data_IF_122439078884
#
_entry.id   IF_122439078884
#
_cell.length_a   1.000
_cell.length_b   1.000
_cell.length_c   1.000
_cell.angle_alpha   90.00
_cell.angle_beta   90.00
_cell.angle_gamma   90.00
#
_symmetry.space_group_name_H-M   'P 1'
#
loop_
_entity.id
_entity.type
_entity.pdbx_description
1 polymer ?
#
# COMPACT_ATOMS: atom_id res chain seq x y z
N UNK A 1 8.82 32.17 -18.19
CA UNK A 1 9.30 31.93 -16.97
C UNK A 1 10.33 30.58 -17.71
N UNK A 2 11.34 30.64 -17.31
CA UNK A 2 11.95 29.56 -17.64
C UNK A 2 12.40 27.84 -17.14
N UNK A 3 11.38 27.11 -17.40
CA UNK A 3 12.04 25.97 -16.93
C UNK A 3 12.81 25.01 -16.91
N UNK A 4 13.96 25.21 -16.65
CA UNK A 4 15.06 24.14 -16.12
C UNK A 4 14.58 23.77 -15.02
N UNK A 5 14.42 22.26 -15.45
CA UNK A 5 14.39 21.02 -14.91
C UNK A 5 15.73 20.51 -14.74
N UNK A 6 16.63 20.73 -14.43
CA UNK A 6 17.44 20.18 -13.52
C UNK A 6 17.70 19.46 -12.12
N UNK A 7 17.56 18.78 -11.43
CA UNK A 7 17.33 18.04 -10.19
C UNK A 7 17.55 16.50 -10.02
N UNK A 8 17.69 16.05 -8.60
CA UNK A 8 18.98 16.41 -8.22
C UNK A 8 20.03 15.32 -8.08
N UNK A 9 21.54 15.28 -7.62
CA UNK A 9 22.31 14.39 -7.12
C UNK A 9 21.81 13.46 -6.11
N UNK A 10 22.39 12.25 -6.31
CA UNK A 10 21.57 11.32 -5.41
C UNK A 10 20.26 10.60 -5.27
N UNK A 11 20.38 9.63 -6.19
CA UNK A 11 19.92 8.39 -6.24
C UNK A 11 20.40 7.46 -7.34
N UNK A 12 20.55 5.84 -6.52
CA UNK A 12 21.20 4.81 -7.51
C UNK A 12 19.90 4.54 -8.42
N UNK A 13 19.53 4.65 -9.25
CA UNK A 13 18.54 4.06 -9.82
C UNK A 13 19.62 3.50 -11.29
N UNK A 14 20.09 2.21 -11.02
CA UNK A 14 20.71 0.99 -12.32
C UNK A 14 19.33 0.68 -13.33
N UNK A 15 20.28 1.09 -14.27
CA UNK A 15 19.69 0.02 -16.11
C UNK A 15 18.16 -0.46 -16.39
N UNK A 16 18.39 0.54 -17.35
CA UNK A 16 17.15 -0.20 -18.23
C UNK A 16 15.37 0.48 -18.24
N UNK A 17 15.10 1.99 -18.36
CA UNK A 17 13.73 1.99 -18.01
C UNK A 17 13.91 3.52 -19.30
N UNK A 18 13.32 3.20 -20.11
CA UNK A 18 12.44 4.10 -20.85
C UNK A 18 11.47 5.16 -20.30
N UNK A 19 11.18 6.12 -20.04
CA UNK A 19 10.15 6.41 -19.32
C UNK A 19 9.36 7.61 -20.07
N UNK A 20 7.96 6.99 -19.98
CA UNK A 20 7.04 7.89 -21.26
C UNK A 20 6.33 8.78 -19.96
N UNK A 21 5.60 9.75 -20.58
CA UNK A 21 4.98 10.47 -19.50
C UNK A 21 3.61 11.21 -20.11
N UNK A 22 2.41 11.18 -19.72
CA UNK A 22 0.86 11.36 -20.29
C UNK A 22 0.78 12.70 -19.88
N UNK A 23 0.25 13.68 -20.52
CA UNK A 23 0.04 14.66 -19.97
C UNK A 23 -1.52 15.06 -19.92
N UNK A 24 -1.95 14.41 -20.01
CA UNK A 24 -3.44 14.90 -19.59
C UNK A 24 -4.00 13.22 -20.11
N UNK A 25 -5.04 12.91 -19.31
CA UNK A 25 -5.53 11.15 -19.32
C UNK A 25 -5.66 10.16 -20.29
N UNK A 26 -5.97 11.15 -21.34
CA UNK A 26 -5.71 10.76 -22.52
C UNK A 26 -4.98 10.69 -23.67
N UNK A 27 -4.31 11.67 -23.35
CA UNK A 27 -3.09 11.61 -24.61
C UNK A 27 -1.46 11.53 -24.21
N UNK A 28 -0.75 11.00 -24.99
CA UNK A 28 0.38 10.28 -24.57
C UNK A 28 1.75 10.86 -25.44
N UNK A 29 2.87 11.40 -25.11
CA UNK A 29 3.77 12.18 -26.32
C UNK A 29 5.03 10.85 -26.13
N UNK A 30 5.34 10.74 -27.26
CA UNK A 30 6.61 9.40 -27.53
C UNK A 30 7.20 10.13 -28.17
N UNK A 31 8.65 10.21 -28.25
CA UNK A 31 9.55 10.64 -29.43
C UNK A 31 10.14 9.43 -30.42
N UNK A 32 10.59 10.16 -31.93
CA UNK A 32 11.40 9.32 -32.50
C UNK A 32 12.63 10.10 -32.73
N UNK A 33 13.78 9.44 -33.10
CA UNK A 33 14.87 9.67 -33.52
C UNK A 33 15.02 10.19 -35.12
N UNK A 34 14.70 11.41 -35.43
CA UNK A 34 15.37 11.93 -36.90
C UNK A 34 16.34 11.55 -37.51
N UNK A 35 16.97 11.14 -38.85
CA UNK A 35 18.21 10.81 -38.83
C UNK A 35 18.72 12.14 -39.25
N UNK A 36 18.62 13.67 -38.91
CA UNK A 36 19.32 15.11 -38.64
C UNK A 36 19.74 15.32 -37.33
N UNK A 37 19.35 14.22 -36.25
CA UNK A 37 20.13 13.96 -35.21
C UNK A 37 18.83 15.09 -33.68
N UNK A 38 18.08 15.23 -34.71
CA UNK A 38 16.74 16.14 -33.89
C UNK A 38 15.93 15.58 -33.18
N UNK A 39 15.03 15.35 -32.04
CA UNK A 39 14.02 14.81 -31.91
C UNK A 39 13.04 15.15 -32.56
N UNK A 40 11.88 14.20 -33.02
CA UNK A 40 10.60 14.68 -33.20
C UNK A 40 9.60 13.98 -32.16
N UNK A 41 9.07 14.56 -31.28
CA UNK A 41 7.89 14.16 -30.58
C UNK A 41 7.03 14.04 -31.52
N UNK A 42 6.13 12.40 -31.29
CA UNK A 42 5.30 12.11 -31.77
C UNK A 42 4.01 11.99 -30.67
N UNK A 43 3.16 12.40 -31.48
CA UNK A 43 1.60 12.14 -30.29
C UNK A 43 0.77 11.35 -30.74
N UNK A 44 0.12 10.50 -29.47
CA UNK A 44 -0.87 9.59 -29.94
C UNK A 44 -1.81 9.89 -28.93
N UNK A 45 -2.83 9.85 -29.52
CA UNK A 45 -4.40 9.93 -28.54
C UNK A 45 -4.54 8.32 -27.86
N UNK A 46 -4.80 8.07 -27.07
CA UNK A 46 -5.64 7.30 -26.39
C UNK A 46 -6.72 7.21 -26.68
N UNK A 47 -7.41 6.25 -27.85
CA UNK A 47 -8.92 6.67 -27.88
C UNK A 47 -9.69 5.62 -27.41
N UNK A 48 -9.64 5.54 -26.05
CA UNK A 48 -10.26 4.75 -24.59
C UNK A 48 -10.23 3.25 -24.92
N UNK A 49 -9.17 3.18 -25.26
CA UNK A 49 -8.83 1.26 -26.24
C UNK A 49 -7.59 1.58 -25.23
N UNK A 50 -7.36 0.00 -25.04
CA UNK A 50 -5.98 -0.34 -24.31
C UNK A 50 -5.30 -1.32 -24.81
N UNK A 51 -5.93 -1.36 -26.24
CA UNK A 51 -4.86 -1.70 -27.10
C UNK A 51 -3.80 -1.40 -28.24
N UNK A 52 -2.87 -1.26 -28.77
CA UNK A 52 -2.26 -0.74 -29.35
C UNK A 52 -2.56 -0.19 -30.75
N UNK A 53 -3.39 -0.90 -31.55
CA UNK A 53 -4.66 -0.40 -32.75
C UNK A 53 -5.17 0.61 -32.50
N UNK A 54 -5.47 0.68 -31.16
CA UNK A 54 -6.64 1.83 -30.29
C UNK A 54 -6.06 2.97 -30.24
N UNK A 55 -4.52 3.19 -30.41
CA UNK A 55 -3.98 4.28 -30.11
C UNK A 55 -2.91 4.27 -31.36
N UNK A 56 -3.76 4.76 -32.62
CA UNK A 56 -2.48 5.12 -33.72
C UNK A 56 -1.63 6.73 -33.21
N UNK A 57 -0.41 6.56 -33.85
CA UNK A 57 0.51 7.62 -34.04
C UNK A 57 -0.03 8.89 -34.50
N UNK A 58 0.62 9.77 -34.01
CA UNK A 58 0.31 11.34 -34.49
C UNK A 58 -1.41 11.60 -34.52
N UNK A 59 -2.25 11.25 -33.55
CA UNK A 59 -3.10 12.15 -33.32
C UNK A 59 -3.45 12.63 -32.07
N UNK A 60 -2.55 13.01 -31.73
CA UNK A 60 -2.46 13.99 -30.43
C UNK A 60 -3.05 15.30 -30.56
N UNK A 61 -4.22 16.25 -29.46
CA UNK A 61 -4.25 17.28 -29.88
C UNK A 61 -3.18 18.84 -28.81
N UNK A 62 -2.13 17.60 -28.81
CA UNK A 62 -1.01 18.59 -27.67
C UNK A 62 -0.37 19.98 -28.05
N UNK A 63 -0.34 20.92 -27.87
CA UNK A 63 0.41 22.13 -28.90
C UNK A 63 1.72 21.98 -28.13
N UNK A 64 2.66 21.61 -28.98
CA UNK A 64 3.82 21.34 -28.34
C UNK A 64 4.81 22.55 -29.31
N UNK A 65 5.36 23.26 -28.07
CA UNK A 65 6.44 24.77 -28.30
C UNK A 65 7.59 24.12 -29.62
N UNK A 66 7.45 24.88 -30.81
CA UNK A 66 8.48 24.56 -31.60
C UNK A 66 10.07 24.32 -31.51
N UNK A 67 10.76 23.43 -31.89
CA UNK A 67 12.01 23.95 -31.16
C UNK A 67 12.51 23.31 -29.93
N UNK A 68 11.47 23.63 -28.90
CA UNK A 68 11.69 22.78 -27.36
C UNK A 68 12.06 21.68 -26.98
N UNK A 69 12.20 20.37 -27.90
CA UNK A 69 12.11 19.03 -28.22
C UNK A 69 13.57 18.25 -28.04
N UNK A 70 14.40 17.52 -26.97
CA UNK A 70 15.51 17.01 -27.46
C UNK A 70 15.28 15.97 -26.80
N UNK A 71 16.26 14.99 -27.05
CA UNK A 71 16.76 13.65 -27.15
C UNK A 71 18.28 13.78 -26.71
N UNK A 72 18.36 12.91 -25.74
CA UNK A 72 19.22 12.46 -25.49
C UNK A 72 20.06 11.14 -24.88
N UNK A 73 21.01 10.73 -25.32
CA UNK A 73 21.15 9.22 -24.72
C UNK A 73 22.38 9.77 -23.69
N UNK A 74 22.06 9.54 -22.60
CA UNK A 74 23.11 9.33 -21.51
C UNK A 74 23.14 7.94 -20.59
N UNK A 75 24.19 7.22 -20.41
CA UNK A 75 24.35 6.17 -19.42
C UNK A 75 23.75 4.99 -20.00
N UNK A 76 23.50 4.50 -21.46
CA UNK A 76 22.10 3.83 -21.68
C UNK A 76 21.15 4.15 -21.65
N UNK A 77 20.26 5.56 -21.23
CA UNK A 77 19.34 5.46 -21.55
C UNK A 77 18.72 6.84 -22.14
N UNK A 78 17.58 6.89 -22.86
CA UNK A 78 17.01 7.48 -23.86
C UNK A 78 16.11 8.55 -23.07
N UNK A 79 16.53 10.06 -22.42
CA UNK A 79 15.83 11.01 -22.24
C UNK A 79 15.28 11.79 -23.43
N UNK A 80 14.10 11.69 -23.14
CA UNK A 80 13.45 12.80 -24.26
C UNK A 80 12.47 14.01 -23.47
N UNK A 81 12.62 15.07 -23.67
CA UNK A 81 12.45 16.57 -23.44
C UNK A 81 11.74 17.31 -24.18
N UNK A 82 10.30 17.73 -23.98
CA UNK A 82 9.39 18.80 -24.76
C UNK A 82 8.70 19.78 -24.03
N UNK A 83 8.44 21.09 -24.62
CA UNK A 83 7.55 21.91 -23.93
C UNK A 83 6.11 21.81 -24.71
N UNK A 84 5.37 21.93 -23.46
CA UNK A 84 4.20 21.85 -24.34
C UNK A 84 3.23 23.48 -23.57
N UNK A 85 2.32 23.72 -24.79
CA UNK A 85 1.53 25.05 -24.36
C UNK A 85 0.47 24.95 -24.26
N UNK A 86 0.11 24.96 -23.16
CA UNK A 86 -1.78 25.24 -22.71
C UNK A 86 -1.85 26.24 -22.24
N UNK A 87 -3.32 26.66 -21.99
CA UNK A 87 -4.15 27.52 -21.13
C UNK A 87 -3.98 27.57 -19.77
N UNK A 88 -3.90 26.69 -19.20
CA UNK A 88 -3.79 26.56 -17.48
C UNK A 88 -2.73 25.23 -17.81
N UNK A 89 -2.24 25.36 -16.97
CA UNK A 89 -1.23 23.47 -16.21
C UNK A 89 -2.38 22.28 -16.11
N UNK A 90 -2.63 21.31 -16.34
CA UNK A 90 -3.39 20.19 -16.25
C UNK A 90 -2.69 19.52 -14.70
N UNK A 91 -3.27 19.54 -13.65
CA UNK A 91 -2.83 19.07 -12.42
C UNK A 91 -2.32 17.64 -12.71
N UNK A 92 -3.62 16.66 -13.44
CA UNK A 92 -3.42 15.15 -13.11
C UNK A 92 -2.56 15.42 -14.72
N UNK A 93 -1.41 14.11 -14.33
CA UNK A 93 -0.38 13.50 -15.10
C UNK A 93 -0.63 11.89 -14.64
N UNK A 94 0.18 11.10 -15.77
CA UNK A 94 -0.03 10.15 -15.49
C UNK A 94 1.48 9.34 -16.17
N UNK A 95 2.16 8.85 -15.26
CA UNK A 95 3.73 8.34 -15.33
C UNK A 95 3.45 6.93 -15.97
N UNK A 96 4.12 6.30 -16.93
CA UNK A 96 4.13 4.94 -17.57
C UNK A 96 5.35 4.54 -17.78
N UNK A 97 5.03 3.13 -17.67
CA UNK A 97 6.59 2.61 -17.98
C UNK A 97 6.41 1.52 -19.27
N UNK A 98 7.06 1.78 -20.45
CA UNK A 98 6.90 0.64 -21.68
C UNK A 98 7.33 -0.56 -21.02
N UNK A 99 7.60 -1.81 -22.20
CA UNK A 99 8.29 -2.98 -22.23
C UNK A 99 9.30 -2.63 -22.13
N UNK A 100 10.32 -3.68 -21.51
CA UNK A 100 11.91 -3.85 -21.95
C UNK A 100 11.93 -4.04 -23.81
N UNK A 101 13.07 -3.06 -24.20
CA UNK A 101 13.55 -3.91 -25.29
C UNK A 101 12.61 -3.40 -26.87
N UNK A 102 11.28 -3.05 -26.32
CA UNK A 102 10.32 -2.89 -27.60
C UNK A 102 10.07 -1.37 -27.80
N UNK A 103 11.06 -1.10 -28.44
CA UNK A 103 10.51 0.68 -29.23
C UNK A 103 9.66 0.46 -30.18
N UNK A 104 8.81 1.73 -30.67
CA UNK A 104 8.42 2.18 -31.71
C UNK A 104 9.27 1.72 -32.83
N UNK A 105 8.72 0.76 -33.59
CA UNK A 105 9.16 0.54 -34.88
C UNK A 105 8.95 0.78 -36.46
N UNK A 106 9.27 1.45 -37.10
CA UNK A 106 8.86 1.62 -38.95
C UNK A 106 8.00 0.27 -39.18
N UNK A 107 8.54 -0.65 -38.79
CA UNK A 107 8.24 -2.11 -39.24
C UNK A 107 6.71 -2.26 -39.08
N UNK A 108 6.45 -1.88 -37.43
CA UNK A 108 5.32 -2.00 -36.39
C UNK A 108 4.19 -0.90 -36.82
N UNK A 109 4.67 -0.05 -37.84
CA UNK A 109 3.69 1.32 -37.91
C UNK A 109 3.69 2.54 -36.63
N UNK A 110 5.07 2.36 -36.29
CA UNK A 110 5.27 2.83 -34.87
C UNK A 110 3.89 2.87 -33.53
N UNK A 111 3.10 2.12 -33.61
CA UNK A 111 2.18 1.58 -32.09
C UNK A 111 3.14 1.86 -31.06
N UNK A 112 1.93 2.46 -30.00
CA UNK A 112 2.74 2.06 -28.80
C UNK A 112 2.41 0.55 -28.44
N UNK A 113 3.22 -0.33 -27.73
CA UNK A 113 2.92 -1.20 -27.00
C UNK A 113 2.54 -1.12 -25.48
N UNK A 114 1.88 -1.86 -25.42
CA UNK A 114 1.04 -1.58 -23.69
C UNK A 114 2.18 -1.60 -22.38
N UNK A 115 1.83 -0.49 -21.81
CA UNK A 115 2.82 -0.34 -20.77
C UNK A 115 2.42 -1.41 -19.41
N UNK A 116 3.89 -1.74 -19.10
CA UNK A 116 3.25 -2.96 -17.71
C UNK A 116 3.39 -2.41 -16.33
N UNK A 117 3.63 -0.62 -16.38
CA UNK A 117 4.11 -0.33 -14.99
C UNK A 117 2.76 1.77 -15.62
N UNK A 118 1.88 1.54 -14.62
CA UNK A 118 1.40 3.10 -14.97
C UNK A 118 0.84 3.56 -13.63
N UNK A 119 1.59 4.78 -12.94
CA UNK A 119 1.04 5.64 -11.51
C UNK A 119 0.21 6.97 -12.28
N UNK A 120 -0.71 7.30 -11.50
CA UNK A 120 -1.06 8.93 -11.87
C UNK A 120 -0.70 9.66 -10.68
N UNK A 121 -0.34 10.98 -11.10
CA UNK A 121 0.55 11.91 -10.22
C UNK A 121 -0.30 13.57 -10.16
N UNK A 122 -0.52 13.98 -9.24
CA UNK A 122 -1.34 15.64 -9.04
C UNK A 122 -0.39 16.47 -8.73
N UNK A 123 -0.50 17.65 -9.36
CA UNK A 123 0.53 18.34 -9.03
C UNK A 123 -0.20 19.74 -8.96
N UNK A 124 0.23 20.40 -7.85
CA UNK A 124 -0.41 21.69 -7.55
C UNK A 124 0.68 22.83 -8.15
N UNK A 125 0.01 23.54 -9.23
CA UNK A 125 1.13 24.42 -9.85
C UNK A 125 1.08 26.08 -8.81
N UNK A 126 0.27 26.43 -8.10
CA UNK A 126 0.41 26.68 -6.99
C UNK A 126 1.46 26.76 -5.90
N UNK A 127 1.21 25.79 -5.14
CA UNK A 127 1.94 25.36 -4.27
C UNK A 127 2.82 24.29 -4.14
N UNK A 128 2.94 24.15 -5.21
CA UNK A 128 4.21 22.99 -6.02
C UNK A 128 4.57 21.43 -4.88
N UNK A 129 3.27 21.27 -4.86
CA UNK A 129 3.13 20.14 -4.09
C UNK A 129 2.75 19.15 -4.97
N UNK A 130 3.03 17.91 -5.22
CA UNK A 130 2.92 16.59 -5.73
C UNK A 130 2.16 15.17 -4.71
N UNK A 131 1.38 15.14 -5.77
CA UNK A 131 0.48 14.08 -4.87
C UNK A 131 0.09 12.64 -5.93
N UNK A 132 -0.03 11.61 -5.42
CA UNK A 132 -0.82 10.52 -6.48
C UNK A 132 -2.73 10.77 -6.69
N UNK A 133 -2.53 11.13 -7.91
CA UNK A 133 -3.81 11.13 -8.36
C UNK A 133 -5.40 10.20 -8.10
N UNK A 134 -4.98 9.38 -7.12
CA UNK A 134 -5.70 8.33 -7.14
C UNK A 134 -6.20 8.88 -5.11
N UNK A 135 -8.06 9.33 -5.32
CA UNK A 135 -8.33 10.26 -4.30
C UNK A 135 -7.68 10.10 -2.88
N UNK A 136 -7.95 11.14 -2.29
CA UNK A 136 -6.89 11.60 -1.03
C UNK A 136 -7.05 10.39 -0.16
N UNK A 137 -6.28 9.45 0.11
CA UNK A 137 -6.17 8.72 1.13
C UNK A 137 -5.09 9.75 2.06
N UNK A 138 -5.86 9.94 3.41
CA UNK A 138 -4.62 10.49 4.46
C UNK A 138 -4.15 9.99 4.69
N UNK A 139 -3.42 8.53 4.17
CA UNK A 139 -2.45 7.49 4.68
C UNK A 139 -1.92 7.48 3.38
N UNK A 140 -0.45 7.16 3.03
CA UNK A 140 0.14 6.02 2.08
C UNK A 140 -0.41 4.82 2.54
N UNK A 141 0.27 4.04 1.52
CA UNK A 141 0.05 2.50 1.22
C UNK A 141 1.15 1.95 2.17
N UNK A 142 1.93 2.55 2.72
CA UNK A 142 2.84 1.85 3.61
C UNK A 142 2.08 2.23 5.23
N UNK A 143 1.61 3.39 5.68
CA UNK A 143 1.03 4.27 6.53
C UNK A 143 -0.14 2.95 7.21
N UNK A 144 -1.33 3.32 6.01
CA UNK A 144 -2.27 2.11 5.66
C UNK A 144 -1.93 0.85 6.10
N UNK A 145 -1.09 0.20 5.53
CA UNK A 145 -0.44 -1.15 6.32
C UNK A 145 -0.46 -1.34 7.64
N UNK A 146 0.68 0.08 7.90
CA UNK A 146 1.04 0.13 9.25
C UNK A 146 -0.75 0.42 10.01
N UNK A 147 -1.78 1.03 10.25
CA UNK A 147 -2.80 1.87 10.56
C UNK A 147 -3.50 0.22 10.62
N UNK A 148 -3.66 -0.41 9.19
CA UNK A 148 -4.68 -1.39 9.83
C UNK A 148 -4.30 -2.68 10.83
N UNK A 149 -2.80 -3.00 10.30
CA UNK A 149 -2.58 -3.76 11.38
C UNK A 149 -2.18 -3.68 12.90
N UNK A 150 -2.12 -2.44 13.13
CA UNK A 150 -1.94 -1.46 14.49
C UNK A 150 -3.88 -1.78 14.77
N UNK A 151 -4.78 -1.38 14.52
CA UNK A 151 -6.02 -1.04 14.58
C UNK A 151 -6.39 -2.51 15.09
N UNK A 152 -6.20 -3.52 13.62
CA UNK A 152 -6.72 -4.67 13.81
C UNK A 152 -6.38 -5.39 15.41
N UNK A 153 -5.21 -5.73 14.76
CA UNK A 153 -4.54 -6.86 15.56
C UNK A 153 -3.69 -6.23 16.48
N UNK A 154 -3.14 -5.14 16.77
CA UNK A 154 -2.80 -4.67 17.85
C UNK A 154 -3.77 -3.99 19.19
N UNK A 155 -5.23 -3.60 18.44
CA UNK A 155 -5.86 -2.68 19.42
C UNK A 155 -7.22 -3.08 19.46
N UNK A 156 -8.23 -3.92 18.32
CA UNK A 156 -9.22 -4.48 18.37
C UNK A 156 -9.16 -6.06 19.10
N UNK A 157 -8.05 -6.73 18.54
CA UNK A 157 -8.18 -8.22 18.88
C UNK A 157 -7.88 -8.27 20.88
N UNK A 158 -6.85 -7.61 21.09
CA UNK A 158 -6.94 -7.48 23.18
C UNK A 158 -7.80 -6.78 23.63
N UNK A 159 -8.86 -5.89 22.93
CA UNK A 159 -9.86 -5.44 23.31
C UNK A 159 -11.09 -6.27 23.20
N UNK A 160 -11.22 -7.65 22.40
CA UNK A 160 -12.17 -8.37 22.10
C UNK A 160 -12.11 -9.47 23.36
N UNK A 161 -10.61 -9.80 23.28
CA UNK A 161 -10.25 -10.67 24.69
C UNK A 161 -10.59 -10.27 25.52
N UNK A 162 -10.43 -8.80 26.31
CA UNK A 162 -10.91 -8.36 27.54
C UNK A 162 -12.32 -8.45 27.56
N UNK A 163 -12.94 -7.96 26.25
CA UNK A 163 -14.52 -8.15 26.71
C UNK A 163 -14.87 -9.49 27.28
N UNK A 164 -14.54 -10.60 26.71
CA UNK A 164 -14.93 -12.05 27.10
C UNK A 164 -13.75 -12.20 28.66
N UNK A 165 -13.60 -11.59 28.84
CA UNK A 165 -12.73 -11.74 30.32
C UNK A 165 -13.59 -10.74 31.50
N UNK A 166 -13.48 -9.75 31.12
CA UNK A 166 -14.50 -8.61 32.32
C UNK A 166 -15.86 -8.62 32.30
N UNK A 167 -16.49 -8.59 31.04
CA UNK A 167 -17.75 -8.21 31.09
C UNK A 167 -18.99 -10.09 30.99
N UNK A 168 -18.18 -10.85 31.09
CA UNK A 168 -18.74 -12.43 31.19
C UNK A 168 -19.99 -12.27 31.96
N UNK A 169 -20.41 -11.78 32.87
CA UNK A 169 -21.63 -11.50 33.37
C UNK A 169 -22.54 -11.17 32.21
N UNK A 170 -22.53 -10.70 31.34
CA UNK A 170 -23.28 -10.25 30.32
C UNK A 170 -23.87 -11.60 29.28
N UNK A 171 -24.10 -12.79 29.98
CA UNK A 171 -24.56 -13.78 29.02
C UNK A 171 -26.20 -13.45 28.15
N UNK A 172 -26.19 -13.42 26.73
CA UNK A 172 -25.15 -13.94 25.65
C UNK A 172 -24.88 -12.36 24.87
N UNK A 173 -24.52 -12.02 25.53
CA UNK A 173 -24.11 -9.96 25.15
C UNK A 173 -22.30 -10.17 24.95
N UNK A 174 -21.62 -10.87 25.81
CA UNK A 174 -20.55 -10.53 25.76
C UNK A 174 -19.21 -11.46 24.88
N UNK A 175 -20.30 -12.48 24.66
CA UNK A 175 -20.06 -13.63 23.12
C UNK A 175 -19.92 -12.81 22.09
N UNK A 176 -21.12 -12.06 22.27
CA UNK A 176 -21.29 -11.26 20.46
C UNK A 176 -20.96 -10.61 20.54
N UNK A 177 -20.23 -9.66 21.37
CA UNK A 177 -19.12 -8.47 21.45
C UNK A 177 -17.74 -8.92 21.03
N UNK A 178 -17.13 -10.42 21.87
CA UNK A 178 -16.47 -10.95 21.47
C UNK A 178 -16.03 -11.15 20.40
N UNK A 179 -16.98 -11.91 19.57
CA UNK A 179 -16.68 -12.60 18.22
C UNK A 179 -17.13 -11.19 17.11
N UNK A 180 -18.33 -10.49 17.21
CA UNK A 180 -17.66 -9.03 17.24
C UNK A 180 -16.74 -8.64 16.45
N UNK A 181 -16.03 -7.70 17.34
CA UNK A 181 -14.84 -7.55 17.59
C UNK A 181 -13.93 -7.91 17.36
N UNK A 182 -13.42 -9.42 17.40
CA UNK A 182 -12.47 -10.33 17.21
C UNK A 182 -12.96 -10.32 15.31
N UNK A 183 -13.96 -10.75 14.71
CA UNK A 183 -14.10 -10.43 13.58
C UNK A 183 -13.62 -9.31 12.83
N UNK A 184 -13.92 -8.08 13.20
CA UNK A 184 -13.73 -6.63 12.81
C UNK A 184 -11.86 -6.78 12.98
N UNK A 185 -11.88 -6.78 13.63
CA UNK A 185 -10.12 -6.90 13.94
C UNK A 185 -9.17 -7.75 13.16
N UNK A 186 -9.77 -9.12 13.21
CA UNK A 186 -9.32 -9.91 11.76
C UNK A 186 -9.40 -9.85 10.63
N UNK A 187 -10.41 -9.13 9.79
CA UNK A 187 -10.69 -8.57 8.84
C UNK A 187 -9.87 -7.20 8.67
N UNK A 188 -9.80 -6.19 9.39
CA UNK A 188 -8.40 -5.02 9.18
C UNK A 188 -7.42 -5.56 9.28
N UNK A 189 -7.02 -6.26 10.10
CA UNK A 189 -5.13 -6.67 9.67
C UNK A 189 -5.12 -8.23 8.53
N UNK A 190 -5.90 -8.75 8.22
CA UNK A 190 -6.33 -9.41 6.83
C UNK A 190 -5.87 -8.06 5.77
N UNK A 191 -6.72 -7.20 6.02
CA UNK A 191 -6.74 -6.14 4.92
C UNK A 191 -5.24 -5.45 4.67
N UNK A 192 -4.74 -5.10 6.01
CA UNK A 192 -3.61 -4.75 6.06
C UNK A 192 -2.57 -5.68 5.35
N UNK A 193 -2.30 -6.82 5.42
CA UNK A 193 -1.61 -8.12 5.20
C UNK A 193 -1.56 -7.88 3.31
N UNK A 194 -2.60 -7.68 3.01
CA UNK A 194 -2.89 -7.79 1.44
C UNK A 194 -2.29 -6.10 0.93
N UNK A 195 -2.65 -5.55 1.59
CA UNK A 195 -1.50 -3.79 1.25
C UNK A 195 -0.08 -4.28 1.56
N UNK A 196 0.32 -4.90 2.43
CA UNK A 196 1.69 -5.48 2.69
C UNK A 196 2.69 -6.21 1.76
N UNK A 197 1.34 -7.12 0.87
CA UNK A 197 2.28 -7.95 -0.28
C UNK A 197 2.09 -6.67 -1.25
N UNK A 198 1.56 -5.72 -1.21
CA UNK A 198 1.47 -4.76 -2.49
C UNK A 198 2.90 -3.90 -2.36
N UNK A 199 2.97 -4.05 -1.25
CA UNK A 199 4.28 -2.90 -0.66
C UNK A 199 5.50 -3.72 -1.28
N UNK A 200 5.86 -5.01 -1.15
CA UNK A 200 7.04 -5.81 -1.19
C UNK A 200 7.08 -6.21 -2.32
N UNK A 201 7.88 -5.42 -3.75
CA UNK A 201 8.72 -5.43 -4.78
C UNK A 201 9.90 -6.14 -4.38
N UNK A 202 10.71 -6.75 -3.16
CA UNK A 202 11.89 -6.31 -2.97
C UNK A 202 12.03 -7.49 -1.79
N UNK A 203 12.24 -8.72 -2.42
CA UNK A 203 12.61 -10.05 -1.33
C UNK A 203 13.85 -10.22 -0.66
N UNK A 204 12.98 -9.58 1.03
CA UNK A 204 14.45 -9.84 1.84
C UNK A 204 12.99 -11.30 2.87
N UNK A 205 14.26 -11.93 3.27
CA UNK A 205 14.34 -13.12 3.86
C UNK A 205 13.17 -13.03 5.40
N UNK A 206 13.76 -11.78 5.64
CA UNK A 206 12.86 -11.14 7.35
C UNK A 206 11.48 -10.62 6.72
N UNK A 207 11.22 -10.11 5.63
CA UNK A 207 10.02 -10.17 5.65
C UNK A 207 9.03 -11.04 5.16
N UNK A 208 9.72 -12.05 4.96
CA UNK A 208 9.47 -13.55 4.88
C UNK A 208 8.82 -14.20 6.01
N UNK A 209 9.77 -14.18 7.03
CA UNK A 209 9.36 -15.00 8.43
C UNK A 209 8.42 -13.54 8.91
N UNK A 210 8.46 -12.62 9.11
CA UNK A 210 7.22 -12.01 9.51
C UNK A 210 5.82 -12.08 8.67
N UNK A 211 5.98 -12.52 7.86
CA UNK A 211 4.33 -12.90 6.59
C UNK A 211 3.95 -14.13 7.27
N UNK A 212 5.37 -15.42 7.54
CA UNK A 212 4.71 -16.82 7.97
C UNK A 212 4.39 -16.91 9.65
N UNK A 213 4.39 -16.04 10.25
CA UNK A 213 4.33 -15.87 11.41
C UNK A 213 3.06 -15.08 11.79
N UNK A 214 2.57 -14.13 10.81
CA UNK A 214 1.53 -13.42 10.99
C UNK A 214 0.03 -14.26 10.06
N UNK A 215 0.32 -15.17 9.06
CA UNK A 215 -0.19 -15.93 8.34
C UNK A 215 -0.95 -17.28 9.06
N UNK A 216 -0.29 -17.77 9.45
CA UNK A 216 0.01 -19.32 10.06
C UNK A 216 -0.89 -19.94 11.11
N UNK A 217 -0.86 -18.74 11.92
CA UNK A 217 -1.75 -19.36 13.54
C UNK A 217 -3.33 -18.52 13.77
N UNK A 218 -3.69 -17.85 13.04
CA UNK A 218 -4.71 -16.19 13.24
C UNK A 218 -6.02 -17.36 12.71
N UNK A 219 -6.00 -17.61 11.70
CA UNK A 219 -7.20 -18.11 10.84
C UNK A 219 -7.35 -19.67 11.33
N UNK A 220 -6.64 -20.43 11.51
CA UNK A 220 -6.89 -21.23 12.18
C UNK A 220 -7.69 -21.31 13.75
N UNK A 221 -7.22 -20.43 14.71
CA UNK A 221 -7.95 -20.31 15.97
C UNK A 221 -8.86 -19.74 15.39
N UNK A 222 -9.30 -18.93 14.85
CA UNK A 222 -10.56 -18.09 14.73
C UNK A 222 -11.69 -19.33 13.90
N UNK A 223 -10.96 -20.41 12.76
CA UNK A 223 -11.93 -21.02 12.36
C UNK A 223 -12.51 -22.37 13.43
N UNK A 224 -11.64 -22.80 13.77
CA UNK A 224 -11.46 -24.04 14.87
C UNK A 224 -12.50 -23.57 16.43
N UNK A 225 -12.56 -21.93 16.51
CA UNK A 225 -13.59 -21.36 17.40
C UNK A 225 -15.00 -21.44 16.95
N UNK A 226 -15.60 -20.99 15.69
CA UNK A 226 -16.53 -21.12 14.68
C UNK A 226 -17.27 -22.35 14.60
N UNK A 227 -16.10 -23.45 14.28
CA UNK A 227 -16.69 -24.83 13.94
C UNK A 227 -16.74 -26.08 14.62
N UNK A 228 -15.77 -26.00 15.41
CA UNK A 228 -15.45 -26.93 16.51
C UNK A 228 -15.36 -27.00 17.97
N UNK A 229 -15.95 -25.69 18.37
CA UNK A 229 -16.36 -25.02 19.57
C UNK A 229 -17.09 -26.39 20.67
N UNK A 230 -16.75 -26.80 21.46
CA UNK A 230 -17.94 -28.06 22.36
C UNK A 230 -18.38 -27.48 22.81
N UNK A 231 -19.92 -28.17 22.78
CA UNK A 231 -21.26 -27.73 24.09
C UNK A 231 -20.44 -27.91 25.58
N UNK A 232 -21.07 -26.93 26.22
CA UNK A 232 -20.80 -26.66 27.37
C UNK A 232 -20.37 -27.41 28.36
N UNK A 233 -21.30 -28.83 28.36
CA UNK A 233 -21.57 -29.66 28.81
C UNK A 233 -20.27 -30.82 28.84
N UNK A 234 -19.78 -30.63 28.14
CA UNK A 234 -19.11 -32.00 27.38
C UNK A 234 -17.30 -31.72 28.35
N UNK A 235 -16.62 -32.77 28.52
CA UNK A 235 -15.29 -32.66 29.35
C UNK A 235 -14.62 -31.87 28.42
N UNK A 236 -14.77 -32.20 26.68
CA UNK A 236 -13.86 -31.64 25.66
C UNK A 236 -13.94 -30.24 26.32
N UNK A 237 -14.93 -29.46 26.83
CA UNK A 237 -14.54 -28.13 26.68
C UNK A 237 -13.91 -27.32 27.58
N UNK A 238 -13.61 -28.13 28.42
CA UNK A 238 -12.04 -28.11 29.40
C UNK A 238 -10.59 -27.73 29.06
N UNK A 239 -10.31 -28.88 27.69
CA UNK A 239 -9.43 -28.90 27.19
C UNK A 239 -9.13 -27.39 25.69
N UNK A 240 -10.86 -27.51 25.66
CA UNK A 240 -10.60 -26.62 24.77
C UNK A 240 -10.96 -25.09 24.80
N UNK A 241 -11.30 -24.71 26.23
CA UNK A 241 -10.73 -23.09 26.87
C UNK A 241 -9.61 -23.15 27.12
N UNK A 242 -8.54 -24.35 27.40
CA UNK A 242 -7.35 -23.70 27.96
C UNK A 242 -6.59 -24.06 26.59
N UNK A 243 -6.86 -24.58 25.91
CA UNK A 243 -6.06 -24.31 24.32
C UNK A 243 -6.03 -22.95 24.32
N UNK A 244 -7.62 -22.82 24.02
CA UNK A 244 -8.42 -21.28 23.16
C UNK A 244 -7.84 -20.00 23.81
N UNK A 245 -7.42 -20.26 25.08
CA UNK A 245 -6.69 -18.91 25.91
C UNK A 245 -5.30 -18.52 25.58
N UNK A 246 -4.46 -20.36 25.92
CA UNK A 246 -3.10 -20.15 25.89
C UNK A 246 -2.83 -19.84 24.46
N UNK A 247 -3.29 -20.30 23.17
CA UNK A 247 -3.19 -19.45 22.33
C UNK A 247 -3.09 -18.39 21.62
N UNK A 248 -4.51 -17.92 22.12
CA UNK A 248 -5.15 -16.60 21.90
C UNK A 248 -4.17 -15.64 22.52
N UNK A 249 -3.79 -15.83 24.05
CA UNK A 249 -2.98 -14.61 24.27
C UNK A 249 -1.37 -14.82 23.49
N UNK A 250 -0.89 -15.97 23.25
CA UNK A 250 0.74 -16.08 22.44
C UNK A 250 0.32 -15.34 21.12
N UNK A 251 -0.70 -15.26 20.99
CA UNK A 251 -1.53 -14.74 19.38
C UNK A 251 -1.16 -13.21 19.57
N UNK A 252 -1.76 -12.54 20.37
CA UNK A 252 -1.62 -11.38 20.83
C UNK A 252 -0.15 -10.70 21.37
N UNK A 253 0.54 -11.74 22.07
CA UNK A 253 1.91 -11.14 22.22
C UNK A 253 2.81 -10.97 21.10
N UNK A 254 2.69 -12.22 19.68
CA UNK A 254 2.99 -12.31 18.50
C UNK A 254 2.72 -11.03 17.33
N UNK A 255 1.59 -10.88 17.84
CA UNK A 255 1.06 -9.43 16.95
C UNK A 255 1.73 -8.39 17.34
N UNK A 256 1.51 -8.27 18.86
CA UNK A 256 2.39 -7.02 19.04
C UNK A 256 3.50 -6.54 18.98
N UNK A 257 4.79 -7.74 19.34
CA UNK A 257 5.76 -8.01 18.55
C UNK A 257 6.25 -7.65 17.07
N UNK A 258 5.26 -8.33 16.22
CA UNK A 258 5.19 -7.53 14.88
C UNK A 258 5.02 -6.21 14.64
N UNK A 259 3.92 -5.77 15.51
CA UNK A 259 3.69 -4.55 15.08
C UNK A 259 5.32 -3.58 15.45
N UNK A 260 6.13 -4.02 16.54
CA UNK A 260 7.41 -2.85 16.57
C UNK A 260 8.08 -3.37 15.94
N UNK A 261 8.32 -4.42 15.63
CA UNK A 261 9.48 -4.97 14.61
C UNK A 261 9.02 -4.22 13.07
N UNK A 262 7.50 -3.79 13.08
CA UNK A 262 7.27 -3.49 11.44
C UNK A 262 7.27 -1.73 11.75
N UNK A 263 7.23 -1.03 12.71
CA UNK A 263 7.78 0.11 12.91
C UNK A 263 9.04 0.57 13.03
N UNK A 264 9.73 -0.23 13.26
CA UNK A 264 10.98 -0.15 13.20
C UNK A 264 11.90 -0.46 12.31
N UNK A 265 11.48 -1.34 11.42
CA UNK A 265 11.25 -1.38 9.79
C UNK A 265 11.72 -0.01 8.85
N UNK A 266 9.89 0.32 8.94
CA UNK A 266 9.62 1.56 8.90
C UNK A 266 10.36 2.49 8.98
N UNK A 267 11.32 2.72 9.85
CA UNK A 267 11.87 3.95 10.48
C UNK A 267 11.41 4.76 11.73
N UNK A 268 10.01 3.98 11.98
CA UNK A 268 9.08 5.29 12.74
C UNK A 268 9.69 4.74 14.06
N UNK A 269 10.55 6.03 14.82
CA UNK A 269 11.13 6.02 15.51
C UNK A 269 10.55 6.56 16.49
N UNK A 270 9.27 7.69 16.71
CA UNK A 270 9.09 8.76 17.24
C UNK A 270 7.62 8.48 17.93
N UNK A 271 6.76 9.21 17.05
CA UNK A 271 5.37 9.05 17.10
C UNK A 271 4.40 7.78 17.31
N UNK A 272 4.31 7.37 16.57
CA UNK A 272 3.59 5.91 16.33
C UNK A 272 4.41 5.01 17.14
N UNK A 273 5.48 4.91 17.67
CA UNK A 273 6.44 4.03 18.24
C UNK A 273 6.04 4.21 19.82
N UNK A 274 5.93 5.53 20.49
CA UNK A 274 5.66 6.20 21.49
C UNK A 274 4.15 5.96 21.92
N UNK A 275 3.22 6.18 21.24
CA UNK A 275 1.67 6.16 21.21
C UNK A 275 1.47 4.70 21.10
N UNK A 276 1.96 3.99 20.48
CA UNK A 276 1.83 2.32 20.74
C UNK A 276 1.74 2.23 22.27
N UNK A 277 3.27 2.16 22.44
CA UNK A 277 3.69 1.74 24.09
C UNK A 277 2.64 2.62 24.87
N UNK A 278 2.12 3.72 24.89
CA UNK A 278 1.76 4.21 26.09
C UNK A 278 0.51 3.65 26.05
N UNK A 279 -0.43 3.20 24.50
CA UNK A 279 -1.29 2.58 24.63
C UNK A 279 -1.99 1.06 25.15
N UNK A 280 -0.35 0.24 24.97
CA UNK A 280 -0.33 -0.70 25.57
C UNK A 280 -0.11 -0.62 26.89
N UNK A 281 0.75 0.26 27.77
CA UNK A 281 0.48 0.74 29.45
C UNK A 281 -0.15 0.93 29.85
N UNK A 282 -1.23 1.63 29.31
CA UNK A 282 -2.75 2.17 29.51
C UNK A 282 -3.92 0.74 29.73
N UNK A 283 -3.27 0.53 28.93
CA UNK A 283 -4.52 -1.02 28.23
C UNK A 283 -3.78 -1.83 29.37
N UNK A 284 -2.74 -2.21 30.11
CA UNK A 284 -2.17 -2.69 30.67
C UNK A 284 -2.58 -2.92 32.41
N UNK A 285 -2.23 -1.23 32.79
CA UNK A 285 -2.92 -0.69 33.70
C UNK A 285 -4.33 -1.26 33.99
N UNK A 286 -5.18 -0.79 32.89
CA UNK A 286 -6.95 -0.90 32.93
C UNK A 286 -7.51 -2.37 33.37
N UNK A 287 -6.39 -3.19 32.46
CA UNK A 287 -6.44 -5.06 32.89
C UNK A 287 -6.14 -5.73 34.35
N UNK A 288 -4.99 -4.81 34.87
CA UNK A 288 -4.83 -4.90 36.56
C UNK A 288 -5.84 -4.62 37.48
N UNK A 289 -6.65 -3.12 37.02
CA UNK A 289 -7.04 -2.57 37.83
C UNK A 289 -8.47 -3.74 37.79
N UNK A 290 -8.86 -3.85 36.82
CA UNK A 290 -10.43 -5.15 36.36
C UNK A 290 -9.96 -6.32 37.49
N UNK A 291 -8.65 -6.94 37.21
CA UNK A 291 -8.49 -8.19 38.00
C UNK A 291 -8.80 -8.00 39.25
N UNK A 292 -7.63 -6.68 39.55
CA UNK A 292 -7.88 -6.39 41.49
C UNK A 292 -9.48 -6.46 41.68
N UNK A 293 -10.29 -5.79 41.01
CA UNK A 293 -11.54 -6.03 41.74
C UNK A 293 -12.46 -6.99 41.10
N UNK A 294 -12.29 -7.92 40.44
CA UNK A 294 -12.48 -8.98 40.05
C UNK A 294 -12.13 -10.00 41.20
N UNK A 295 -11.20 -9.89 41.46
CA UNK A 295 -10.41 -10.40 42.73
C UNK A 295 -11.07 -10.25 44.05
N UNK A 296 -11.61 -9.05 44.76
CA UNK A 296 -12.09 -8.47 45.53
C UNK A 296 -13.77 -8.83 45.16
N UNK A 297 -14.00 -8.84 44.24
CA UNK A 297 -15.45 -9.56 44.11
C UNK A 297 -16.14 -10.81 44.75
N UNK A 298 -15.11 -12.01 44.28
CA UNK A 298 -15.21 -13.09 44.25
C UNK A 298 -14.40 -13.92 45.75
N UNK A 299 -14.46 -12.88 46.84
CA UNK A 299 -14.41 -12.61 48.02
C UNK A 299 -15.59 -12.55 48.76
#
# INVERSE_FOLDING_TARGET
MELRLVGPRHELLRRDRVLRRRVDGRQQCSGRVVPTGRARPDQTVLSGGKNPWECPPDKGDLKLVTGTSAIVSQSSRLYLAFQVQTDQPKPYLINSVGPRNDLPSPLAGFLLSEHRDHASTSINYITGVISDAGEESAFSSPQRHGLLGMLGWGVLIPMGAAAARYCRNWDPQWFCAHMSVQGIGFALGLAGIVIGFKLDGRGSIMSMLTRRSALSSWPLQFIIALFARPDKSSKNRKYWNWYHHNVGRSVIAIATANIFFGLSIAGEKNAWFIGYSVFLGLSLIICIIFEIKRFMSNE
#
